data_IF_098136352286
#
_entry.id   IF_098136352286
#
_cell.length_a   1.000
_cell.length_b   1.000
_cell.length_c   1.000
_cell.angle_alpha   90.00
_cell.angle_beta   90.00
_cell.angle_gamma   90.00
#
_symmetry.space_group_name_H-M   'P 1'
#
loop_
_entity.id
_entity.type
_entity.pdbx_description
1 polymer ?
#
# COMPACT_ATOMS: atom_id res chain seq x y z
N UNK A 1 25.17 -12.16 -11.40
CA UNK A 1 24.12 -11.34 -12.71
C UNK A 1 24.86 -10.63 -13.81
N UNK A 2 24.15 -10.57 -15.26
CA UNK A 2 24.96 -9.63 -15.88
C UNK A 2 23.69 -8.10 -15.40
N UNK A 3 23.95 -7.01 -15.62
CA UNK A 3 23.28 -5.97 -15.03
C UNK A 3 23.36 -4.61 -16.44
N UNK A 4 22.48 -5.05 -17.59
CA UNK A 4 22.63 -4.52 -18.51
C UNK A 4 22.30 -2.53 -18.27
N UNK A 5 23.60 -1.60 -19.03
CA UNK A 5 23.90 -0.75 -18.56
C UNK A 5 22.26 0.28 -18.58
N UNK A 6 21.68 -0.17 -19.98
CA UNK A 6 20.46 0.67 -20.48
C UNK A 6 19.49 0.49 -18.96
N UNK A 7 19.56 -0.61 -18.50
CA UNK A 7 18.73 -0.62 -17.01
C UNK A 7 18.80 -0.11 -16.16
N UNK A 8 20.04 0.54 -16.08
CA UNK A 8 21.01 0.75 -15.01
C UNK A 8 20.78 1.99 -15.10
N UNK A 9 21.60 2.96 -16.11
CA UNK A 9 21.35 4.44 -15.95
C UNK A 9 19.92 4.68 -15.22
N UNK A 10 18.67 4.61 -15.15
CA UNK A 10 17.96 5.21 -14.74
C UNK A 10 17.71 5.39 -13.22
N UNK A 11 19.02 4.81 -12.44
CA UNK A 11 19.17 4.66 -11.42
C UNK A 11 20.21 5.76 -10.71
N UNK A 12 20.86 6.34 -11.67
CA UNK A 12 22.21 7.15 -11.16
C UNK A 12 21.21 8.27 -11.12
N UNK A 13 21.16 9.25 -10.22
CA UNK A 13 21.04 10.65 -10.32
C UNK A 13 21.64 11.93 -11.87
N UNK A 14 22.72 11.07 -12.11
CA UNK A 14 23.56 11.85 -13.34
C UNK A 14 22.76 11.58 -14.45
N UNK A 15 22.58 12.90 -15.51
CA UNK A 15 21.86 11.94 -16.53
C UNK A 15 22.52 13.08 -17.94
N UNK A 16 22.31 12.78 -19.10
CA UNK A 16 23.19 13.31 -20.47
C UNK A 16 23.25 15.10 -19.93
N UNK A 17 24.50 15.73 -20.34
CA UNK A 17 25.91 15.03 -20.69
C UNK A 17 26.89 14.50 -19.76
N UNK A 18 26.49 14.37 -18.35
CA UNK A 18 27.31 14.12 -16.98
C UNK A 18 27.29 12.38 -16.74
N UNK A 19 26.40 11.69 -17.87
CA UNK A 19 26.26 10.20 -17.70
C UNK A 19 27.63 9.71 -18.47
N UNK A 20 28.55 9.48 -17.27
CA UNK A 20 30.13 8.56 -18.19
C UNK A 20 30.37 7.02 -17.80
N UNK A 21 29.21 6.57 -17.76
CA UNK A 21 29.52 4.96 -17.97
C UNK A 21 28.96 4.61 -18.81
N UNK A 22 29.77 3.46 -19.83
CA UNK A 22 29.00 2.63 -21.29
C UNK A 22 28.62 2.02 -21.10
N UNK A 23 29.41 0.76 -20.06
CA UNK A 23 29.11 -0.72 -20.21
C UNK A 23 29.44 -0.93 -18.42
N UNK A 24 28.29 -2.43 -17.61
CA UNK A 24 28.98 -2.90 -16.69
C UNK A 24 29.27 -4.37 -17.50
N UNK A 25 30.83 -4.56 -17.02
CA UNK A 25 31.38 -6.01 -17.34
C UNK A 25 31.53 -6.88 -16.58
N UNK A 26 31.35 -6.75 -15.03
CA UNK A 26 30.68 -7.60 -13.77
C UNK A 26 30.15 -6.89 -12.90
N UNK A 27 29.59 -7.66 -12.02
CA UNK A 27 28.60 -6.66 -10.96
C UNK A 27 28.43 -8.39 -10.15
N UNK A 28 28.88 -7.98 -9.04
CA UNK A 28 28.62 -8.61 -7.92
C UNK A 28 27.98 -8.13 -6.63
N UNK A 29 26.43 -8.28 -6.70
CA UNK A 29 25.20 -7.60 -5.89
C UNK A 29 25.95 -7.18 -4.26
N UNK A 30 26.03 -6.03 -3.99
CA UNK A 30 26.68 -5.32 -2.30
C UNK A 30 27.55 -5.58 -2.01
N UNK A 31 28.57 -5.96 -2.82
CA UNK A 31 30.16 -6.21 -2.77
C UNK A 31 30.92 -5.33 -3.71
N UNK A 32 31.12 -5.92 -5.15
CA UNK A 32 31.59 -5.42 -6.16
C UNK A 32 30.99 -4.81 -7.73
N UNK A 33 31.46 -3.92 -8.38
CA UNK A 33 31.49 -4.16 -9.66
C UNK A 33 32.19 -3.83 -10.55
N UNK A 34 32.15 -4.00 -12.07
CA UNK A 34 33.58 -3.79 -12.77
C UNK A 34 32.33 -2.85 -14.37
N UNK A 35 32.97 -1.21 -14.32
CA UNK A 35 31.91 -0.98 -15.23
C UNK A 35 33.08 -0.46 -16.44
N UNK A 36 32.52 -0.18 -17.63
CA UNK A 36 33.56 0.69 -18.36
C UNK A 36 33.21 2.17 -19.09
N UNK A 37 34.35 3.03 -19.11
CA UNK A 37 34.00 4.15 -19.87
C UNK A 37 35.18 4.07 -21.13
N UNK A 38 34.55 4.42 -22.42
CA UNK A 38 35.23 4.67 -23.41
C UNK A 38 35.71 6.26 -23.52
N UNK A 39 36.47 6.36 -23.48
CA UNK A 39 37.11 8.22 -23.85
C UNK A 39 37.28 8.50 -24.96
N UNK A 40 36.31 8.93 -25.38
CA UNK A 40 36.12 9.49 -27.04
C UNK A 40 36.68 10.60 -26.93
N UNK A 41 37.47 10.87 -28.50
CA UNK A 41 37.84 12.41 -28.93
C UNK A 41 36.73 13.14 -28.90
N UNK A 42 35.87 13.24 -28.85
CA UNK A 42 34.42 13.99 -29.14
C UNK A 42 33.72 14.22 -27.77
N UNK A 43 34.26 14.24 -27.13
CA UNK A 43 33.51 14.33 -25.40
C UNK A 43 34.26 15.68 -25.46
N UNK A 44 32.88 16.44 -24.72
CA UNK A 44 32.62 18.07 -24.32
C UNK A 44 34.10 18.57 -23.61
N UNK A 45 34.36 17.85 -22.88
CA UNK A 45 35.55 18.14 -21.57
C UNK A 45 36.45 18.22 -22.38
N UNK A 46 36.87 17.87 -23.78
CA UNK A 46 38.26 18.05 -24.83
C UNK A 46 37.83 19.06 -25.67
N UNK A 47 36.85 20.11 -25.72
CA UNK A 47 36.85 21.31 -26.22
C UNK A 47 37.54 22.53 -25.35
N UNK A 48 38.83 22.16 -25.19
CA UNK A 48 39.09 23.48 -24.45
C UNK A 48 39.89 22.75 -23.58
N UNK A 49 40.10 21.53 -22.90
CA UNK A 49 41.05 21.37 -21.89
C UNK A 49 42.13 20.86 -22.50
N UNK A 50 43.35 22.05 -22.34
CA UNK A 50 44.68 21.92 -23.31
C UNK A 50 44.51 22.08 -24.61
N UNK A 51 44.87 22.80 -24.96
CA UNK A 51 44.75 22.91 -26.64
C UNK A 51 46.25 22.23 -26.56
N UNK A 52 45.87 20.86 -28.05
CA UNK A 52 47.14 19.96 -28.35
C UNK A 52 47.07 18.97 -27.72
N UNK A 53 46.75 18.69 -26.67
CA UNK A 53 47.22 17.96 -24.99
C UNK A 53 45.63 17.24 -24.73
N UNK A 54 44.95 16.29 -25.74
CA UNK A 54 43.84 16.00 -25.01
C UNK A 54 43.99 15.32 -24.10
N UNK A 55 43.12 15.25 -22.63
CA UNK A 55 43.58 14.49 -21.53
C UNK A 55 42.29 14.50 -20.89
N UNK A 56 41.66 13.39 -20.35
CA UNK A 56 40.47 13.43 -19.80
C UNK A 56 40.96 13.58 -18.05
N UNK A 57 39.99 15.16 -17.29
CA UNK A 57 40.48 15.25 -16.15
C UNK A 57 40.18 14.43 -15.13
N UNK A 58 40.81 14.71 -13.84
CA UNK A 58 41.22 13.89 -13.00
C UNK A 58 39.71 13.63 -12.32
N UNK A 59 39.38 14.77 -12.06
CA UNK A 59 37.74 14.89 -11.51
C UNK A 59 36.79 13.93 -12.21
N UNK A 60 36.74 13.72 -13.70
CA UNK A 60 35.75 12.81 -14.49
C UNK A 60 36.19 11.52 -13.88
N UNK A 61 37.17 11.11 -13.96
CA UNK A 61 37.76 9.52 -13.29
C UNK A 61 37.24 9.16 -12.52
N UNK A 62 36.96 10.54 -11.47
CA UNK A 62 36.74 10.29 -9.43
C UNK A 62 35.01 10.24 -10.14
N UNK A 63 34.66 11.10 -10.87
CA UNK A 63 33.12 11.20 -10.80
C UNK A 63 32.53 9.89 -11.63
N UNK A 64 33.37 9.27 -12.77
CA UNK A 64 32.58 8.21 -12.94
C UNK A 64 33.18 7.08 -12.04
N UNK A 65 34.13 6.74 -11.35
CA UNK A 65 33.77 5.65 -10.07
C UNK A 65 32.67 5.85 -9.33
N UNK A 66 32.38 7.09 -9.05
CA UNK A 66 31.44 7.50 -7.89
C UNK A 66 29.77 7.01 -8.56
N UNK A 67 29.49 7.54 -10.08
CA UNK A 67 28.96 6.77 -10.83
C UNK A 67 28.67 5.18 -10.95
N UNK A 68 29.46 4.53 -10.64
CA UNK A 68 29.72 3.04 -10.67
C UNK A 68 29.46 2.41 -9.07
N UNK A 69 29.98 3.30 -8.14
CA UNK A 69 29.66 3.49 -6.61
C UNK A 69 28.40 3.24 -6.46
N UNK A 70 27.63 3.97 -7.18
CA UNK A 70 26.02 4.81 -7.08
C UNK A 70 24.88 3.13 -7.08
N UNK A 71 25.30 2.68 -8.92
CA UNK A 71 25.15 1.27 -9.72
C UNK A 71 25.10 0.03 -8.24
N UNK A 72 26.16 -0.18 -7.80
CA UNK A 72 26.07 -0.99 -6.62
C UNK A 72 25.13 -1.02 -5.48
N UNK A 73 24.53 -0.04 -5.44
CA UNK A 73 23.39 -0.06 -4.07
C UNK A 73 22.46 0.34 -4.80
N UNK A 74 21.46 -1.17 -5.24
CA UNK A 74 20.09 -0.54 -5.86
C UNK A 74 19.33 -0.03 -4.72
N UNK A 75 18.00 0.91 -5.56
CA UNK A 75 16.88 1.14 -4.40
C UNK A 75 17.24 2.01 -3.92
N UNK A 76 18.32 2.75 -3.58
CA UNK A 76 18.34 3.79 -3.13
C UNK A 76 19.52 5.15 -3.64
N UNK A 77 19.43 6.14 -3.45
CA UNK A 77 19.67 7.22 -4.17
C UNK A 77 21.01 7.52 -3.32
N UNK A 78 21.86 7.78 -4.18
CA UNK A 78 23.49 8.07 -3.22
C UNK A 78 23.85 9.17 -4.06
N UNK A 79 24.81 9.74 -2.76
CA UNK A 79 25.62 11.28 -3.51
C UNK A 79 27.14 10.93 -2.79
N UNK A 80 27.76 11.21 -3.62
CA UNK A 80 29.26 11.03 -3.18
C UNK A 80 29.29 12.48 -1.72
N UNK A 81 29.92 12.11 -0.73
CA UNK A 81 30.03 13.41 0.13
C UNK A 81 31.60 13.71 0.78
N UNK A 82 32.28 12.61 0.16
CA UNK A 82 33.86 12.89 -0.54
C UNK A 82 34.88 12.35 -1.24
N UNK A 83 36.01 12.42 -0.63
CA UNK A 83 36.90 11.23 -2.10
C UNK A 83 38.12 11.75 -0.56
N UNK A 84 38.65 10.34 -0.60
CA UNK A 84 40.10 10.36 0.42
C UNK A 84 40.95 9.27 -0.61
N UNK A 85 42.40 10.33 -0.19
CA UNK A 85 43.11 9.32 -0.38
C UNK A 85 43.41 9.28 -2.25
N UNK A 86 42.73 10.13 -3.09
CA UNK A 86 42.99 9.99 -4.24
C UNK A 86 44.25 9.92 -5.16
N UNK A 87 44.47 9.02 -5.88
CA UNK A 87 45.88 9.70 -6.72
C UNK A 87 45.98 9.38 -7.93
N UNK A 88 46.00 10.35 -8.82
CA UNK A 88 46.58 10.05 -10.62
C UNK A 88 47.85 9.60 -10.86
N UNK A 89 47.89 8.63 -11.50
CA UNK A 89 48.93 7.39 -11.73
C UNK A 89 49.32 7.85 -13.13
N UNK A 90 48.32 7.99 -14.02
CA UNK A 90 49.09 8.06 -15.54
C UNK A 90 48.15 8.98 -16.57
N UNK A 91 48.34 9.68 -17.49
CA UNK A 91 47.00 10.72 -18.19
C UNK A 91 46.48 9.77 -18.92
N UNK A 92 45.04 9.92 -19.11
CA UNK A 92 43.87 9.43 -19.60
C UNK A 92 43.81 10.24 -20.99
N UNK A 93 43.98 9.56 -22.59
CA UNK A 93 43.66 10.02 -23.62
C UNK A 93 42.63 9.39 -24.31
N UNK A 94 42.54 10.06 -25.33
CA UNK A 94 40.90 9.63 -26.40
C UNK A 94 41.68 8.72 -26.79
N UNK A 95 40.74 7.54 -27.06
CA UNK A 95 41.45 6.12 -27.38
C UNK A 95 41.30 5.26 -26.44
N UNK A 96 41.73 5.49 -25.09
CA UNK A 96 41.92 4.43 -24.16
C UNK A 96 40.48 4.29 -23.32
N UNK A 97 40.17 2.76 -23.22
CA UNK A 97 39.19 2.39 -22.20
C UNK A 97 38.96 2.28 -20.62
N UNK A 98 38.80 2.82 -20.10
CA UNK A 98 38.62 2.57 -18.64
C UNK A 98 37.94 1.79 -18.15
N UNK A 99 38.60 0.92 -17.81
CA UNK A 99 38.08 -0.45 -16.65
C UNK A 99 37.99 0.57 -14.99
N UNK A 100 36.91 0.32 -14.61
CA UNK A 100 36.14 1.21 -13.22
C UNK A 100 35.99 0.30 -12.47
N UNK A 101 36.87 -0.27 -11.93
CA UNK A 101 36.33 -1.10 -10.38
C UNK A 101 36.05 -0.13 -9.03
N UNK A 102 35.22 -1.09 -8.34
CA UNK A 102 34.50 -0.34 -6.95
C UNK A 102 33.65 -1.57 -6.63
N UNK A 103 34.52 -1.37 -5.06
CA UNK A 103 34.29 -2.67 -4.20
C UNK A 103 33.48 -1.80 -2.86
N UNK A 104 32.45 -2.31 -1.95
CA UNK A 104 32.26 -1.61 -0.55
C UNK A 104 33.04 -2.01 0.21
N UNK A 105 33.86 -1.06 1.25
CA UNK A 105 34.35 -1.78 2.35
C UNK A 105 33.73 -1.61 3.96
N UNK A 106 33.03 -0.35 3.91
CA UNK A 106 32.66 -0.58 5.41
C UNK A 106 31.44 0.57 5.40
N UNK A 107 29.92 0.38 5.98
CA UNK A 107 29.12 1.02 6.32
C UNK A 107 28.99 1.54 7.46
N UNK A 108 28.72 2.47 8.01
CA UNK A 108 28.46 3.10 9.59
C UNK A 108 27.34 4.02 9.03
N UNK A 109 25.98 3.72 9.24
CA UNK A 109 24.66 4.47 9.56
C UNK A 109 24.42 4.84 8.10
N UNK A 110 24.13 6.03 7.56
CA UNK A 110 23.86 6.36 6.23
C UNK A 110 25.32 6.26 5.53
N UNK A 111 26.18 6.37 5.85
CA UNK A 111 27.22 6.77 5.04
C UNK A 111 28.13 5.44 5.07
N UNK A 112 28.36 5.19 3.27
CA UNK A 112 29.51 4.12 3.45
C UNK A 112 30.48 4.39 2.25
N UNK A 113 31.76 3.76 2.93
CA UNK A 113 33.30 4.02 2.15
C UNK A 113 33.26 2.76 0.99
N UNK A 114 33.94 2.76 -0.23
CA UNK A 114 34.05 2.10 -1.55
C UNK A 114 35.68 2.35 -1.68
N UNK A 115 36.06 1.37 -2.21
CA UNK A 115 37.33 1.07 -2.50
C UNK A 115 37.19 1.50 -4.08
N UNK A 116 37.82 2.78 -4.91
CA UNK A 116 37.45 2.53 -6.78
C UNK A 116 38.94 2.97 -7.03
N UNK A 117 39.11 1.77 -8.16
CA UNK A 117 39.96 2.32 -8.91
C UNK A 117 39.80 2.61 -10.41
N UNK A 118 40.47 2.77 -11.40
CA UNK A 118 40.03 3.44 -12.40
C UNK A 118 41.59 2.68 -13.63
N UNK A 119 41.99 1.77 -14.14
CA UNK A 119 42.81 1.39 -15.06
C UNK A 119 42.87 1.56 -16.59
N UNK A 120 43.62 0.99 -17.03
CA UNK A 120 43.69 0.90 -18.51
C UNK A 120 44.65 0.32 -19.19
N UNK A 121 44.33 -0.75 -20.22
CA UNK A 121 45.17 -1.83 -20.30
C UNK A 121 46.13 -2.64 -18.91
N UNK A 122 45.06 -2.81 -17.80
CA UNK A 122 45.44 -3.73 -16.58
C UNK A 122 46.38 -2.50 -15.51
N UNK A 123 46.53 -1.14 -16.17
CA UNK A 123 47.27 -0.58 -15.75
C UNK A 123 46.72 0.47 -14.51
N UNK A 124 46.95 0.62 -13.15
CA UNK A 124 46.14 1.85 -12.45
C UNK A 124 46.65 2.85 -12.56
N UNK A 125 45.28 3.85 -13.05
CA UNK A 125 45.73 5.20 -13.83
C UNK A 125 44.79 5.94 -12.79
N UNK A 126 43.90 5.41 -11.82
CA UNK A 126 43.12 6.48 -10.32
C UNK A 126 42.73 5.76 -9.97
N UNK A 127 43.40 5.78 -8.62
CA UNK A 127 42.46 5.16 -7.07
C UNK A 127 42.11 6.23 -6.44
N UNK A 128 41.03 5.88 -5.68
CA UNK A 128 40.64 6.51 -4.51
C UNK A 128 40.09 5.91 -3.22
N UNK A 129 39.48 6.51 -2.51
CA UNK A 129 38.57 5.99 -1.52
C UNK A 129 37.63 6.88 -1.25
N UNK A 130 36.16 6.16 -1.67
CA UNK A 130 34.93 6.99 -1.97
C UNK A 130 34.12 7.65 -0.33
N UNK A 131 33.75 8.30 -0.26
CA UNK A 131 32.31 8.51 0.97
C UNK A 131 31.12 8.78 0.71
N UNK A 132 30.17 8.26 0.28
CA UNK A 132 28.87 7.79 -0.36
C UNK A 132 27.53 7.91 1.11
N UNK A 133 27.07 9.12 0.39
CA UNK A 133 25.24 9.14 1.75
C UNK A 133 24.74 8.54 1.24
N UNK A 134 23.64 8.00 1.50
CA UNK A 134 22.66 7.03 0.88
C UNK A 134 22.09 7.72 1.53
N UNK A 135 20.67 8.31 0.46
CA UNK A 135 19.24 8.98 0.92
C UNK A 135 18.39 8.26 1.39
N UNK A 136 17.38 8.15 2.26
CA UNK A 136 15.96 7.57 2.20
C UNK A 136 15.44 8.31 0.96
N UNK A 137 14.56 7.49 0.07
CA UNK A 137 13.76 8.15 -0.50
C UNK A 137 13.03 9.33 0.31
N UNK A 138 13.14 10.31 -0.29
CA UNK A 138 11.99 11.34 0.56
C UNK A 138 10.87 11.19 -0.04
N UNK A 139 9.86 11.89 0.17
CA UNK A 139 8.62 12.32 0.03
C UNK A 139 8.57 13.47 -1.38
N UNK A 140 8.18 12.78 -2.55
CA UNK A 140 7.86 13.83 -3.44
C UNK A 140 6.46 14.61 -3.51
N UNK A 141 6.97 15.66 -3.29
CA UNK A 141 5.33 16.52 -3.49
C UNK A 141 5.45 17.36 -4.67
N UNK A 142 4.16 17.01 -5.44
CA UNK A 142 4.01 17.89 -6.35
C UNK A 142 3.64 19.70 -5.99
N UNK A 143 4.48 20.08 -7.10
CA UNK A 143 4.45 21.91 -6.85
C UNK A 143 3.07 22.69 -5.95
N UNK A 144 1.67 21.80 -6.69
CA UNK A 144 1.12 21.88 -6.83
C UNK A 144 0.08 21.91 -6.03
N UNK A 145 0.25 20.78 -4.60
CA UNK A 145 -0.11 20.30 -3.82
C UNK A 145 0.05 21.02 -2.62
N UNK A 146 -1.03 20.90 -1.88
CA UNK A 146 -1.02 21.47 -0.43
C UNK A 146 -0.85 21.36 0.49
N UNK A 147 0.16 20.81 0.99
CA UNK A 147 0.86 19.72 2.30
C UNK A 147 0.82 21.08 3.65
N UNK A 148 0.08 20.57 4.63
CA UNK A 148 0.16 21.28 5.73
C UNK A 148 1.67 21.45 6.35
N UNK A 149 2.17 22.52 6.96
CA UNK A 149 4.02 22.24 7.50
C UNK A 149 3.94 20.81 8.83
N UNK A 150 2.58 20.99 9.48
CA UNK A 150 2.64 19.96 10.40
C UNK A 150 2.08 18.85 10.15
N UNK A 151 2.03 18.70 9.25
CA UNK A 151 1.63 16.94 8.62
C UNK A 151 2.94 15.88 8.59
N UNK A 152 2.65 15.03 8.99
CA UNK A 152 3.97 13.87 9.08
C UNK A 152 4.10 13.12 7.95
N UNK A 153 4.91 13.20 6.54
CA UNK A 153 4.86 12.47 5.63
C UNK A 153 5.85 11.16 5.78
N UNK A 154 6.04 10.14 5.84
CA UNK A 154 6.46 8.85 5.30
C UNK A 154 7.63 9.28 4.29
N UNK A 155 8.34 8.45 4.42
CA UNK A 155 9.81 8.38 3.14
C UNK A 155 8.70 7.59 1.87
N UNK A 156 9.50 8.00 0.48
CA UNK A 156 9.01 7.34 -0.70
C UNK A 156 7.73 7.65 -0.62
N UNK A 157 6.69 8.48 -0.17
CA UNK A 157 5.46 8.91 -0.03
C UNK A 157 5.62 9.68 -1.36
N UNK A 158 4.23 9.73 -1.93
CA UNK A 158 4.16 10.78 -3.53
C UNK A 158 2.66 11.23 -3.02
N UNK A 159 2.93 12.87 -3.37
CA UNK A 159 1.88 13.56 -3.04
C UNK A 159 1.52 14.45 -4.63
N UNK A 160 0.22 13.85 -5.39
CA UNK A 160 -0.23 14.20 -6.66
C UNK A 160 -0.12 15.83 -6.58
N UNK A 161 -0.46 16.11 -7.95
CA UNK A 161 -0.96 17.95 -8.21
C UNK A 161 -2.11 18.13 -7.49
N UNK A 162 -2.93 19.09 -7.01
CA UNK A 162 -3.93 19.85 -5.81
C UNK A 162 -4.24 19.03 -5.07
N UNK A 163 -3.56 17.88 -4.72
CA UNK A 163 -3.79 17.21 -3.47
C UNK A 163 -3.31 17.82 -2.06
N UNK A 164 -4.25 17.80 -1.40
CA UNK A 164 -4.64 18.69 0.13
C UNK A 164 -4.13 17.51 1.65
N UNK A 165 -3.44 18.02 2.24
CA UNK A 165 -3.12 17.48 3.06
C UNK A 165 -2.96 17.85 4.17
N UNK A 166 -3.73 17.98 5.34
CA UNK A 166 -4.05 18.64 6.75
C UNK A 166 -3.12 18.74 7.58
N UNK A 167 -3.03 19.23 8.43
CA UNK A 167 -2.24 19.57 9.74
C UNK A 167 -2.39 18.67 10.39
N UNK A 168 -3.23 17.81 11.08
CA UNK A 168 -2.89 16.44 11.82
C UNK A 168 -2.82 15.12 11.07
N UNK A 169 -2.58 15.14 10.07
CA UNK A 169 -2.39 14.01 9.01
C UNK A 169 -1.17 13.29 9.34
N UNK A 170 -0.99 11.96 9.12
CA UNK A 170 -0.08 11.05 9.44
C UNK A 170 0.24 10.08 7.98
N UNK A 171 0.70 10.25 7.02
CA UNK A 171 1.13 9.12 6.12
C UNK A 171 2.58 8.77 6.38
N UNK A 172 2.02 7.27 6.23
CA UNK A 172 3.08 6.06 6.03
C UNK A 172 4.62 6.53 5.03
N UNK A 173 4.95 4.97 5.00
CA UNK A 173 5.85 4.97 3.64
C UNK A 173 5.39 4.72 2.66
N UNK A 174 6.06 5.25 1.37
CA UNK A 174 5.33 4.61 0.23
C UNK A 174 4.11 5.22 -0.31
N UNK A 175 3.57 5.86 0.28
CA UNK A 175 2.05 6.05 0.38
C UNK A 175 2.04 7.30 -0.98
N UNK A 176 1.16 6.45 -1.94
CA UNK A 176 0.51 7.26 -3.09
C UNK A 176 -1.00 8.08 -2.80
N UNK A 177 -0.71 9.55 -2.83
CA UNK A 177 -1.93 10.37 -2.68
C UNK A 177 -2.08 10.68 -4.33
N UNK A 178 -2.93 10.32 -4.81
CA UNK A 178 -3.63 11.06 -6.29
C UNK A 178 -4.60 12.34 -6.52
N UNK A 179 -4.25 12.96 -7.78
CA UNK A 179 -4.29 14.41 -7.99
C UNK A 179 -5.88 14.41 -7.15
N UNK A 180 -6.09 16.07 -6.58
CA UNK A 180 -7.28 16.40 -6.34
C UNK A 180 -7.88 15.62 -5.12
N UNK A 181 -7.19 14.26 -4.33
CA UNK A 181 -7.34 13.89 -3.46
C UNK A 181 -7.22 14.89 -1.62
N UNK A 182 -8.29 14.82 -0.64
CA UNK A 182 -8.27 15.20 0.48
C UNK A 182 -7.89 14.43 1.44
N UNK A 183 -6.85 14.48 2.06
CA UNK A 183 -6.89 13.95 3.79
C UNK A 183 -6.11 14.85 4.79
N UNK A 184 -7.32 14.79 5.66
CA UNK A 184 -7.32 15.79 6.51
C UNK A 184 -7.94 15.51 8.10
N UNK A 185 -8.48 16.16 8.91
CA UNK A 185 -8.57 15.56 10.39
C UNK A 185 -7.49 15.03 10.97
N UNK A 186 -7.51 14.50 12.40
CA UNK A 186 -6.89 13.62 12.67
C UNK A 186 -6.74 12.34 12.41
N UNK A 187 -6.06 12.34 10.90
CA UNK A 187 -6.39 10.95 10.68
C UNK A 187 -4.48 10.19 10.42
N UNK A 188 -4.27 9.03 10.32
CA UNK A 188 -3.60 8.15 10.45
C UNK A 188 -3.71 7.37 8.98
N UNK A 189 -2.45 6.93 8.07
CA UNK A 189 -2.63 6.42 7.07
C UNK A 189 -1.60 5.04 6.79
N UNK A 190 -1.27 4.08 7.00
CA UNK A 190 -0.57 3.15 7.05
C UNK A 190 0.33 3.36 5.63
N UNK A 191 1.78 2.29 5.78
CA UNK A 191 2.31 2.22 4.84
C UNK A 191 1.84 1.67 3.34
N UNK A 192 2.39 2.09 2.32
CA UNK A 192 2.14 1.39 0.61
C UNK A 192 0.67 1.62 0.59
N UNK A 193 -0.17 2.49 0.82
CA UNK A 193 -1.86 2.65 0.54
C UNK A 193 -1.75 3.83 -0.89
N UNK A 194 -2.38 3.49 -1.72
CA UNK A 194 -3.32 4.04 -2.44
C UNK A 194 -3.93 4.98 -2.54
N UNK A 195 -4.41 6.56 -2.40
CA UNK A 195 -5.43 6.98 -2.75
C UNK A 195 -5.77 7.48 -4.02
N UNK A 196 -6.62 7.31 -4.50
CA UNK A 196 -6.94 7.79 -6.38
C UNK A 196 -7.95 9.01 -5.87
N UNK A 197 -7.60 9.79 -7.07
CA UNK A 197 -7.77 11.19 -7.59
C UNK A 197 -9.16 11.42 -7.14
N UNK A 198 -9.39 12.63 -6.19
CA UNK A 198 -10.63 13.18 -5.45
C UNK A 198 -11.63 12.48 -4.66
N UNK A 199 -10.86 11.49 -3.91
CA UNK A 199 -10.72 10.36 -2.74
C UNK A 199 -11.02 11.56 -1.37
N UNK A 200 -11.80 11.80 -0.78
CA UNK A 200 -11.90 12.57 0.47
C UNK A 200 -11.67 11.75 1.71
N UNK A 201 -10.88 11.95 2.68
CA UNK A 201 -10.55 11.01 3.47
C UNK A 201 -10.32 11.92 4.96
N UNK A 202 -10.89 11.64 5.81
CA UNK A 202 -10.59 12.21 7.52
C UNK A 202 -11.53 13.20 7.71
N UNK A 203 -12.40 13.22 6.73
CA UNK A 203 -13.57 14.35 6.83
C UNK A 203 -14.41 14.69 7.96
N UNK A 204 -15.01 15.58 8.43
CA UNK A 204 -15.95 15.54 9.72
C UNK A 204 -16.93 14.56 9.17
N UNK A 205 -17.70 14.13 10.06
CA UNK A 205 -18.83 12.83 10.10
C UNK A 205 -19.95 13.84 9.88
N UNK A 206 -21.08 13.45 9.15
CA UNK A 206 -22.06 13.81 8.75
C UNK A 206 -22.98 13.91 9.83
N UNK A 207 -22.89 13.13 10.99
CA UNK A 207 -23.53 13.42 12.12
C UNK A 207 -23.97 14.45 12.48
N UNK A 208 -25.77 15.11 12.59
CA UNK A 208 -26.20 16.66 13.23
C UNK A 208 -25.83 16.87 14.40
N UNK A 209 -25.36 15.82 14.71
CA UNK A 209 -24.80 15.89 16.73
C UNK A 209 -23.29 16.47 16.76
N UNK A 210 -22.20 16.33 15.32
CA UNK A 210 -21.51 16.45 15.38
C UNK A 210 -21.03 17.84 15.50
N UNK A 211 -19.86 18.36 16.33
CA UNK A 211 -19.70 19.52 16.61
C UNK A 211 -18.17 20.33 16.76
N UNK A 212 -17.49 19.33 15.71
CA UNK A 212 -16.28 19.62 15.76
C UNK A 212 -14.93 19.34 16.46
N UNK A 213 -15.65 18.04 17.37
CA UNK A 213 -14.93 17.39 18.51
C UNK A 213 -13.50 17.07 17.23
N UNK A 214 -12.58 16.69 18.23
CA UNK A 214 -11.09 16.04 17.28
C UNK A 214 -11.10 14.51 17.31
N UNK A 215 -12.16 14.41 16.40
CA UNK A 215 -11.93 12.52 16.50
C UNK A 215 -11.11 12.47 15.00
N UNK A 216 -11.06 10.96 15.77
CA UNK A 216 -9.87 10.13 15.03
C UNK A 216 -10.36 9.28 13.76
N UNK A 217 -9.82 9.01 12.49
CA UNK A 217 -9.53 8.01 11.43
C UNK A 217 -7.90 7.78 11.62
N UNK A 218 -8.10 6.27 12.13
CA UNK A 218 -7.26 4.59 11.51
C UNK A 218 -7.21 3.94 10.33
N UNK A 219 -5.89 4.36 9.88
CA UNK A 219 -6.18 3.42 8.24
C UNK A 219 -4.92 2.73 8.34
N UNK A 220 -4.71 1.20 8.42
CA UNK A 220 -4.04 0.31 8.52
C UNK A 220 -2.71 0.83 6.66
N UNK A 221 -2.20 -0.57 6.39
CA UNK A 221 -1.42 -0.67 5.26
C UNK A 221 -1.97 -1.10 4.15
N UNK A 222 -1.49 -0.71 2.92
CA UNK A 222 -1.48 -1.06 1.92
C UNK A 222 -3.41 -1.62 1.05
N UNK A 223 -3.81 -0.24 1.75
CA UNK A 223 -5.17 -0.32 1.15
C UNK A 223 -5.54 0.98 -0.23
N UNK A 224 -6.14 0.30 -0.96
CA UNK A 224 -7.11 1.03 -2.06
C UNK A 224 -8.08 1.87 -1.91
N UNK A 225 -7.81 3.22 -1.85
CA UNK A 225 -9.47 3.96 -2.23
C UNK A 225 -9.14 4.25 -3.40
N UNK A 226 -10.18 3.86 -4.23
CA UNK A 226 -10.33 4.37 -5.52
C UNK A 226 -11.29 5.85 -5.85
N UNK A 227 -11.27 6.30 -7.10
CA UNK A 227 -11.43 7.64 -6.98
C UNK A 227 -13.14 7.78 -6.13
N UNK A 228 -12.79 9.03 -5.78
CA UNK A 228 -14.31 9.88 -5.54
C UNK A 228 -14.85 8.82 -3.93
N UNK A 229 -13.77 7.96 -3.57
CA UNK A 229 -14.06 7.13 -1.93
C UNK A 229 -14.21 8.49 -0.99
N UNK A 230 -15.05 8.35 0.44
CA UNK A 230 -15.30 9.23 1.30
C UNK A 230 -15.04 8.19 2.55
N UNK A 231 -14.36 9.01 3.19
CA UNK A 231 -13.78 8.15 4.61
C UNK A 231 -14.16 9.45 5.67
N UNK A 232 -14.82 9.01 6.73
CA UNK A 232 -15.38 10.38 7.39
C UNK A 232 -14.65 9.55 9.13
N UNK A 233 -14.56 10.50 9.57
CA UNK A 233 -13.51 10.04 11.18
C UNK A 233 -15.38 10.15 12.33
N UNK A 234 -14.58 9.67 13.18
CA UNK A 234 -15.81 9.50 14.25
C UNK A 234 -16.22 10.12 14.96
N UNK A 235 -17.40 10.46 15.87
CA UNK A 235 -18.37 11.08 16.79
C UNK A 235 -17.86 11.15 18.28
N UNK A 236 -17.86 12.30 19.02
CA UNK A 236 -17.65 11.82 20.81
C UNK A 236 -18.40 10.97 21.12
N UNK A 237 -19.91 10.66 20.74
CA UNK A 237 -20.23 10.02 21.37
C UNK A 237 -20.43 8.34 20.35
N UNK A 238 -19.82 8.21 19.56
CA UNK A 238 -19.61 7.08 18.81
C UNK A 238 -17.99 6.15 19.11
N UNK A 239 -17.60 6.44 20.14
CA UNK A 239 -16.11 6.32 20.97
C UNK A 239 -15.17 7.16 20.02
N UNK A 240 -15.01 8.28 19.47
CA UNK A 240 -14.33 8.94 18.73
C UNK A 240 -13.93 8.54 17.68
N UNK A 241 -13.67 7.47 16.90
CA UNK A 241 -12.68 6.98 15.90
C UNK A 241 -13.22 6.15 15.23
N UNK A 242 -12.99 6.14 13.84
CA UNK A 242 -13.64 5.05 12.48
C UNK A 242 -12.24 4.44 12.27
N UNK A 243 -12.03 3.61 12.07
CA UNK A 243 -10.63 2.30 12.18
C UNK A 243 -11.11 1.25 10.63
N UNK A 244 -9.87 1.50 9.83
CA UNK A 244 -9.70 0.44 8.52
C UNK A 244 -8.54 -0.58 9.00
N UNK A 245 -8.83 -1.49 8.70
CA UNK A 245 -7.42 -2.55 8.76
C UNK A 245 -6.79 -2.54 7.16
N UNK A 246 -6.18 -3.43 7.12
CA UNK A 246 -5.05 -3.84 5.62
C UNK A 246 -5.18 -4.39 5.04
N UNK A 247 -4.96 -3.86 3.61
CA UNK A 247 -5.18 -4.74 2.15
C UNK A 247 -6.71 -4.38 1.87
N UNK A 248 -7.20 -3.91 1.94
CA UNK A 248 -8.65 -3.46 1.83
C UNK A 248 -9.02 -3.06 0.30
N UNK A 249 -9.63 -3.23 -0.63
CA UNK A 249 -10.15 -2.38 -1.93
C UNK A 249 -11.26 -2.02 -1.51
N UNK A 250 -11.61 -0.34 -1.65
CA UNK A 250 -12.64 0.56 -2.15
C UNK A 250 -12.76 1.37 -3.74
N UNK A 251 -13.64 0.87 -3.86
CA UNK A 251 -13.65 0.75 -5.56
C UNK A 251 -14.58 1.93 -5.35
N UNK A 252 -15.14 2.63 -6.51
CA UNK A 252 -15.15 4.27 -6.75
C UNK A 252 -16.29 4.55 -5.94
N UNK A 253 -16.57 5.48 -5.43
CA UNK A 253 -17.56 6.06 -4.87
C UNK A 253 -18.27 5.31 -3.55
N UNK A 254 -17.65 4.27 -3.09
CA UNK A 254 -17.65 3.86 -1.98
C UNK A 254 -17.37 4.75 -0.48
N UNK A 255 -18.64 4.59 0.09
CA UNK A 255 -19.10 5.83 1.70
C UNK A 255 -18.59 5.13 2.96
N UNK A 256 -17.49 5.41 3.57
CA UNK A 256 -17.32 4.96 5.07
C UNK A 256 -17.70 5.84 6.01
N UNK A 257 -18.82 6.12 6.33
CA UNK A 257 -19.41 6.93 7.59
C UNK A 257 -18.67 6.82 8.71
N UNK A 258 -19.04 7.66 9.66
CA UNK A 258 -18.44 8.19 10.96
C UNK A 258 -18.69 6.15 12.21
N UNK A 259 -17.22 6.15 13.18
CA UNK A 259 -17.55 5.58 13.92
C UNK A 259 -17.77 3.73 13.09
N UNK A 260 -16.96 3.37 11.87
CA UNK A 260 -17.24 2.35 11.84
C UNK A 260 -15.87 1.55 12.25
N UNK A 261 -15.87 0.21 12.11
CA UNK A 261 -14.97 -0.83 12.05
C UNK A 261 -14.58 -2.02 11.15
N UNK A 262 -13.60 -1.33 10.24
CA UNK A 262 -13.18 -2.32 8.94
C UNK A 262 -12.47 -3.11 8.92
N UNK A 263 -12.10 -4.72 8.73
CA UNK A 263 -10.82 -5.40 8.80
C UNK A 263 -10.07 -5.29 7.98
N UNK A 264 -9.43 -6.30 7.73
CA UNK A 264 -8.75 -6.67 6.63
C UNK A 264 -8.88 -7.49 5.25
N UNK A 265 -8.11 -6.98 4.34
CA UNK A 265 -8.50 -7.73 3.00
C UNK A 265 -10.03 -8.01 2.62
N UNK A 266 -11.04 -6.98 3.18
CA UNK A 266 -12.03 -6.51 2.90
C UNK A 266 -12.23 -5.97 1.13
N UNK A 267 -13.42 -6.32 0.61
CA UNK A 267 -13.23 -5.75 -0.65
C UNK A 267 -14.65 -4.90 -0.93
N UNK A 268 -15.22 -3.32 -1.33
CA UNK A 268 -16.22 -2.55 -1.68
C UNK A 268 -16.20 -2.76 -2.94
N UNK A 269 -17.46 -3.28 -3.43
CA UNK A 269 -17.75 -2.89 -4.35
C UNK A 269 -18.26 -0.55 -4.77
N UNK A 270 -18.27 -0.52 -6.14
CA UNK A 270 -18.68 0.62 -6.85
C UNK A 270 -19.50 1.28 -5.88
N UNK A 271 -20.04 2.47 -5.63
CA UNK A 271 -21.13 2.64 -4.45
C UNK A 271 -21.68 2.03 -3.41
N UNK A 272 -20.68 1.46 -2.92
CA UNK A 272 -21.04 0.45 -1.52
C UNK A 272 -21.18 1.54 -0.44
N UNK A 273 -21.51 1.21 0.48
CA UNK A 273 -22.14 2.33 1.71
C UNK A 273 -22.72 1.66 3.09
N UNK A 274 -21.20 2.54 3.83
CA UNK A 274 -21.86 2.23 5.14
C UNK A 274 -22.29 3.47 5.96
N UNK A 275 -23.56 3.17 6.54
CA UNK A 275 -23.79 3.84 7.52
C UNK A 275 -23.20 4.02 8.83
N UNK A 276 -23.33 4.72 10.15
CA UNK A 276 -22.73 4.78 10.73
C UNK A 276 -22.46 3.64 11.81
N UNK A 277 -21.60 3.57 12.59
CA UNK A 277 -20.90 2.27 13.12
C UNK A 277 -21.10 1.04 13.05
N UNK A 278 -21.04 1.19 11.26
CA UNK A 278 -20.86 -0.11 10.53
C UNK A 278 -19.50 -1.08 10.97
N UNK A 279 -20.15 -2.57 11.47
CA UNK A 279 -18.67 -2.85 11.56
C UNK A 279 -18.58 -4.24 10.50
N UNK A 280 -17.37 -4.33 9.93
CA UNK A 280 -17.32 -4.96 8.70
C UNK A 280 -16.17 -5.79 9.12
N UNK A 281 -16.55 -7.33 8.83
CA UNK A 281 -14.87 -8.29 9.70
C UNK A 281 -14.13 -8.32 8.30
N UNK A 282 -13.19 -9.05 8.52
CA UNK A 282 -12.03 -9.57 7.48
C UNK A 282 -12.66 -10.24 6.75
N UNK A 283 -12.12 -10.06 5.49
CA UNK A 283 -12.36 -11.00 3.68
C UNK A 283 -14.11 -10.67 3.49
N UNK A 284 -14.57 -9.76 4.26
CA UNK A 284 -15.75 -9.78 3.44
C UNK A 284 -16.25 -9.00 2.43
N UNK A 285 -17.01 -8.98 1.52
CA UNK A 285 -17.44 -8.35 0.34
C UNK A 285 -18.60 -7.98 0.11
N UNK A 286 -18.56 -6.41 0.00
CA UNK A 286 -19.94 -5.62 -0.22
C UNK A 286 -19.87 -5.76 -1.91
N UNK A 287 -20.91 -5.86 -2.50
CA UNK A 287 -21.00 -5.82 -3.71
C UNK A 287 -21.38 -4.45 -4.29
N UNK A 288 -21.41 -4.15 -5.76
CA UNK A 288 -21.25 -2.82 -5.87
C UNK A 288 -23.03 -2.42 -5.64
N UNK A 289 -23.13 -0.76 -5.24
CA UNK A 289 -24.36 -0.41 -4.98
C UNK A 289 -25.00 -1.19 -3.59
N UNK A 290 -24.51 -1.22 -3.06
CA UNK A 290 -25.39 -2.17 -1.65
C UNK A 290 -24.88 -1.32 -0.36
N UNK A 291 -26.14 -1.02 0.24
CA UNK A 291 -26.06 -0.43 2.19
C UNK A 291 -25.59 -1.04 2.91
N UNK A 292 -25.31 -0.59 3.76
CA UNK A 292 -25.06 -1.30 5.59
C UNK A 292 -26.08 -0.25 6.55
N UNK A 293 -26.90 -0.39 6.34
CA UNK A 293 -27.62 0.21 7.86
C UNK A 293 -26.72 0.57 9.09
N UNK A 294 -26.93 1.29 9.61
CA UNK A 294 -25.85 2.42 11.09
C UNK A 294 -26.45 0.93 11.82
N UNK A 295 -25.10 0.84 12.53
CA UNK A 295 -24.80 -0.65 13.75
C UNK A 295 -24.93 -1.72 13.24
N UNK A 296 -25.43 -2.59 11.90
CA UNK A 296 -25.18 -3.52 11.74
C UNK A 296 -23.70 -3.96 11.53
N UNK A 297 -23.91 -5.33 11.27
CA UNK A 297 -22.32 -5.87 11.30
C UNK A 297 -22.35 -6.90 10.09
N UNK A 298 -21.01 -6.78 9.55
CA UNK A 298 -21.05 -7.99 8.41
C UNK A 298 -19.80 -8.96 8.10
N UNK A 299 -19.94 -10.28 9.12
CA UNK A 299 -19.54 -11.16 9.13
C UNK A 299 -18.27 -11.67 8.60
N UNK A 300 -17.15 -11.99 8.68
CA UNK A 300 -16.19 -12.72 8.26
C UNK A 300 -16.07 -13.76 6.94
N UNK A 301 -15.66 -13.06 5.87
CA UNK A 301 -15.84 -13.58 4.56
C UNK A 301 -17.55 -13.70 4.17
N UNK A 302 -18.08 -13.22 4.72
CA UNK A 302 -19.75 -12.62 4.16
C UNK A 302 -19.61 -11.60 2.71
N UNK A 303 -21.01 -12.29 1.65
CA UNK A 303 -20.48 -11.66 0.46
C UNK A 303 -22.25 -11.07 0.40
N UNK A 304 -21.72 -9.70 0.27
CA UNK A 304 -23.34 -8.91 -0.29
C UNK A 304 -23.39 -9.46 -1.10
N UNK A 305 -24.51 -9.08 -2.05
CA UNK A 305 -24.68 -9.28 -3.57
C UNK A 305 -24.93 -7.88 -3.77
N UNK A 306 -25.19 -7.54 -5.18
CA UNK A 306 -25.03 -6.26 -5.37
C UNK A 306 -26.43 -5.81 -5.59
N UNK A 307 -26.72 -4.37 -4.99
CA UNK A 307 -27.54 -3.30 -4.93
C UNK A 307 -28.74 -3.81 -3.40
N UNK A 308 -28.12 -5.13 -2.56
CA UNK A 308 -28.59 -5.41 -1.27
C UNK A 308 -28.86 -4.22 -0.20
N UNK A 309 -29.44 -3.97 0.38
CA UNK A 309 -29.93 -2.79 1.64
C UNK A 309 -29.88 -3.85 2.80
N UNK A 310 -28.75 -3.69 3.80
CA UNK A 310 -28.42 -4.91 5.15
C UNK A 310 -28.64 -3.69 6.26
N UNK A 311 -29.81 -4.51 6.42
CA UNK A 311 -31.03 -3.24 7.78
C UNK A 311 -30.62 -4.27 9.18
N UNK A 312 -30.23 -5.70 9.24
CA UNK A 312 -29.81 -6.53 10.34
C UNK A 312 -28.28 -7.32 9.91
N UNK A 313 -27.47 -7.74 10.93
CA UNK A 313 -26.20 -8.18 10.40
C UNK A 313 -26.38 -9.36 9.54
N UNK A 314 -25.57 -9.52 8.84
CA UNK A 314 -25.05 -10.09 7.93
C UNK A 314 -24.12 -11.71 7.94
N UNK A 315 -24.58 -12.65 7.73
CA UNK A 315 -24.06 -13.64 8.78
C UNK A 315 -22.60 -13.95 7.70
N UNK A 316 -21.65 -14.25 8.62
CA UNK A 316 -20.07 -15.30 8.24
C UNK A 316 -20.25 -15.94 7.49
N UNK A 317 -19.58 -16.28 6.11
CA UNK A 317 -19.13 -17.33 5.12
C UNK A 317 -20.26 -17.15 4.12
N UNK A 318 -21.23 -16.61 4.76
CA UNK A 318 -22.59 -16.44 4.23
C UNK A 318 -22.94 -15.85 2.55
N UNK A 319 -23.26 -16.04 1.53
CA UNK A 319 -24.00 -14.90 0.79
C UNK A 319 -25.29 -14.55 1.70
N UNK A 320 -25.26 -13.37 1.10
CA UNK A 320 -26.78 -12.41 1.42
C UNK A 320 -26.66 -11.69 0.58
N UNK A 321 -28.14 -11.72 -0.03
CA UNK A 321 -28.66 -10.83 -1.55
C UNK A 321 -29.89 -10.10 -0.82
N UNK A 322 -30.79 -8.79 -0.90
CA UNK A 322 -31.95 -8.44 -1.08
C UNK A 322 -31.96 -7.28 -0.41
N UNK A 323 -33.00 -6.57 -0.40
CA UNK A 323 -32.98 -5.12 0.17
C UNK A 323 -34.06 -5.61 1.41
N UNK A 324 -33.78 -4.47 2.92
CA UNK A 324 -34.44 -4.37 4.44
C UNK A 324 -35.16 -5.71 4.20
N UNK A 325 -36.32 -6.06 4.93
CA UNK A 325 -37.23 -7.20 4.94
C UNK A 325 -36.59 -8.51 4.09
N UNK A 326 -36.32 -8.02 2.53
CA UNK A 326 -36.50 -8.99 1.41
C UNK A 326 -34.96 -9.74 1.73
N UNK A 327 -34.28 -9.26 2.06
CA UNK A 327 -32.99 -9.58 2.41
C UNK A 327 -32.68 -11.20 2.95
N UNK A 328 -32.01 -11.88 2.25
CA UNK A 328 -31.55 -13.62 2.71
C UNK A 328 -30.68 -13.96 2.17
N UNK A 329 -30.60 -15.10 2.81
CA UNK A 329 -28.98 -15.64 2.64
C UNK A 329 -29.75 -17.19 2.29
N UNK A 330 -28.28 -16.65 0.78
CA UNK A 330 -28.13 -18.16 0.02
C UNK A 330 -27.43 -19.11 -0.13
N UNK A 331 -26.97 -19.61 1.50
CA UNK A 331 -26.43 -20.60 1.88
C UNK A 331 -24.43 -19.78 1.82
N UNK A 332 -23.81 -21.19 2.01
CA UNK A 332 -22.27 -20.68 2.42
C UNK A 332 -21.93 -20.56 1.02
N UNK A 333 -20.60 -19.43 1.47
CA UNK A 333 -19.93 -18.24 0.30
C UNK A 333 -18.60 -19.53 -0.34
N UNK A 334 -19.38 -20.72 -0.50
CA UNK A 334 -18.31 -21.82 -0.97
C UNK A 334 -17.14 -21.54 -2.11
N UNK A 335 -17.67 -20.55 -2.65
CA UNK A 335 -16.74 -20.59 -3.62
C UNK A 335 -15.20 -19.36 -2.86
N UNK A 336 -15.72 -18.20 -2.36
CA UNK A 336 -15.00 -17.79 -1.81
C UNK A 336 -13.76 -18.57 -0.49
N UNK A 337 -14.55 -19.51 0.21
CA UNK A 337 -13.81 -19.41 0.93
C UNK A 337 -12.70 -21.02 1.08
N UNK A 338 -12.93 -21.63 -0.49
CA UNK A 338 -12.05 -22.59 -1.21
C UNK A 338 -10.49 -21.84 -2.09
N UNK A 339 -11.51 -20.16 -2.61
CA UNK A 339 -10.11 -19.63 -3.12
C UNK A 339 -9.23 -19.17 -2.04
N UNK A 340 -9.84 -19.45 -0.50
CA UNK A 340 -8.80 -18.75 0.40
C UNK A 340 -8.61 -19.62 1.08
N UNK A 341 -8.28 -20.96 0.86
CA UNK A 341 -7.23 -22.26 1.52
C UNK A 341 -8.51 -23.00 2.33
N UNK A 342 -10.19 -22.69 2.85
CA UNK A 342 -10.74 -23.51 3.55
C UNK A 342 -10.36 -24.49 3.37
N UNK A 343 -10.42 -26.27 4.15
CA UNK A 343 -10.72 -27.65 3.32
C UNK A 343 -12.22 -27.78 3.59
N UNK A 344 -11.95 -28.84 2.83
CA UNK A 344 -13.52 -29.63 2.59
C UNK A 344 -14.45 -30.09 4.04
N UNK A 345 -13.08 -30.30 5.03
CA UNK A 345 -13.60 -30.36 6.14
C UNK A 345 -14.70 -29.58 6.93
N UNK A 346 -14.03 -28.67 7.12
CA UNK A 346 -14.88 -27.17 7.93
C UNK A 346 -15.53 -26.69 6.54
N UNK A 347 -15.42 -26.66 5.51
CA UNK A 347 -16.72 -26.17 4.87
C UNK A 347 -17.91 -27.48 4.54
N UNK A 348 -17.88 -28.67 4.50
CA UNK A 348 -19.11 -29.44 5.16
C UNK A 348 -19.53 -28.64 6.79
N UNK A 349 -18.92 -28.63 7.33
CA UNK A 349 -19.33 -28.42 9.07
C UNK A 349 -20.27 -27.22 8.68
N UNK A 350 -19.62 -25.89 7.94
CA UNK A 350 -20.37 -24.78 8.38
C UNK A 350 -21.63 -24.82 7.04
N UNK A 351 -21.90 -25.63 5.89
CA UNK A 351 -22.91 -26.39 5.46
C UNK A 351 -23.56 -26.88 5.87
N UNK A 352 -23.18 -27.49 7.10
CA UNK A 352 -24.16 -28.24 7.77
C UNK A 352 -25.23 -27.33 8.69
N UNK A 353 -24.17 -26.66 9.26
CA UNK A 353 -24.60 -25.43 10.35
C UNK A 353 -25.88 -24.64 9.86
N UNK A 354 -25.32 -23.85 8.42
CA UNK A 354 -26.08 -23.20 7.87
C UNK A 354 -27.58 -23.73 7.54
N UNK A 355 -27.45 -25.11 7.55
CA UNK A 355 -28.66 -25.88 7.31
C UNK A 355 -29.54 -26.11 8.22
N UNK A 356 -29.07 -26.04 9.43
CA UNK A 356 -29.95 -25.71 10.86
C UNK A 356 -30.19 -24.37 10.66
N UNK A 357 -29.70 -23.30 10.64
CA UNK A 357 -30.27 -21.77 10.62
C UNK A 357 -31.49 -21.88 9.58
N UNK A 358 -31.02 -22.25 8.25
CA UNK A 358 -31.62 -21.68 6.93
C UNK A 358 -32.94 -23.22 6.93
N UNK A 359 -32.80 -24.37 7.11
CA UNK A 359 -33.75 -25.24 6.44
C UNK A 359 -34.42 -26.11 7.54
N UNK A 360 -33.93 -25.93 8.68
CA UNK A 360 -34.65 -26.47 9.70
C UNK A 360 -35.99 -25.68 9.95
N UNK A 361 -37.21 -26.79 10.97
CA UNK A 361 -38.02 -26.10 11.26
C UNK A 361 -38.10 -25.18 12.93
N UNK A 362 -36.39 -25.46 12.95
CA UNK A 362 -36.15 -24.80 14.56
C UNK A 362 -35.61 -23.16 14.11
N UNK A 363 -36.14 -22.63 15.48
CA UNK A 363 -35.90 -21.11 15.66
C UNK A 363 -34.44 -21.10 15.93
N UNK A 364 -34.00 -19.43 15.67
CA UNK A 364 -32.39 -19.25 15.88
C UNK A 364 -32.03 -20.21 17.04
N UNK A 365 -32.66 -19.90 18.45
CA UNK A 365 -32.28 -20.42 19.59
C UNK A 365 -32.15 -21.94 19.58
N UNK A 366 -33.39 -22.57 18.90
CA UNK A 366 -32.70 -23.84 18.80
C UNK A 366 -32.22 -24.33 17.94
N UNK A 367 -32.11 -23.77 16.63
CA UNK A 367 -30.90 -24.13 15.92
C UNK A 367 -29.51 -24.19 16.54
N UNK A 368 -29.29 -22.75 16.68
CA UNK A 368 -27.92 -22.38 17.93
C UNK A 368 -27.67 -23.94 19.07
N UNK A 369 -28.42 -24.10 20.02
CA UNK A 369 -28.18 -25.28 21.04
C UNK A 369 -27.99 -26.58 19.76
N UNK A 370 -28.15 -26.68 18.95
CA UNK A 370 -28.22 -27.83 18.24
C UNK A 370 -26.94 -27.80 17.58
N UNK A 371 -26.42 -26.47 17.03
CA UNK A 371 -24.80 -26.51 16.38
C UNK A 371 -24.08 -26.54 17.36
N UNK A 372 -24.11 -26.32 18.93
CA UNK A 372 -23.21 -26.59 20.01
C UNK A 372 -23.47 -27.73 20.33
N UNK A 373 -24.48 -28.36 20.34
CA UNK A 373 -24.76 -30.06 20.94
C UNK A 373 -23.93 -30.82 19.92
N UNK A 374 -23.88 -30.43 18.89
CA UNK A 374 -23.10 -31.52 17.43
C UNK A 374 -21.73 -31.04 17.59
N UNK A 375 -21.05 -32.22 18.32
CA UNK A 375 -19.84 -32.55 18.34
C UNK A 375 -18.92 -32.40 16.63
N UNK A 376 -19.55 -33.46 16.01
CA UNK A 376 -19.03 -33.13 14.47
C UNK A 376 -18.67 -31.38 13.45
N UNK A 377 -19.72 -30.43 14.75
CA UNK A 377 -19.65 -29.12 13.81
C UNK A 377 -18.52 -28.62 14.88
N UNK A 378 -17.80 -29.14 16.02
CA UNK A 378 -16.66 -28.39 16.53
C UNK A 378 -15.63 -27.96 15.85
N UNK A 379 -15.75 -26.58 15.46
CA UNK A 379 -14.42 -25.72 14.65
C UNK A 379 -14.64 -24.54 14.77
N UNK A 380 -13.48 -23.80 14.77
CA UNK A 380 -13.43 -22.09 15.47
C UNK A 380 -14.45 -21.61 14.57
N UNK A 381 -14.82 -21.17 13.27
CA UNK A 381 -15.62 -20.73 12.23
C UNK A 381 -16.84 -20.83 12.49
N UNK A 382 -16.83 -21.99 13.05
CA UNK A 382 -18.36 -22.48 13.72
C UNK A 382 -18.79 -22.06 14.95
N UNK A 383 -17.69 -21.77 15.65
CA UNK A 383 -18.11 -21.53 16.96
C UNK A 383 -17.63 -19.71 17.04
N UNK A 384 -17.33 -19.40 15.55
CA UNK A 384 -17.10 -17.32 15.34
C UNK A 384 -18.52 -17.30 15.11
N UNK A 385 -19.27 -18.10 14.18
CA UNK A 385 -20.54 -18.01 13.41
C UNK A 385 -21.58 -17.71 14.13
N UNK A 386 -21.45 -18.96 15.72
CA UNK A 386 -22.62 -19.14 16.64
C UNK A 386 -22.48 -17.66 17.79
N UNK A 387 -21.26 -17.23 18.06
CA UNK A 387 -20.90 -16.15 18.85
C UNK A 387 -21.17 -15.04 18.23
N UNK A 388 -21.53 -14.26 16.71
CA UNK A 388 -21.46 -13.77 16.12
C UNK A 388 -23.03 -13.19 16.13
N UNK A 389 -24.18 -14.74 15.76
CA UNK A 389 -25.11 -14.05 15.85
C UNK A 389 -25.85 -14.70 17.67
N UNK A 390 -25.32 -14.66 18.50
CA UNK A 390 -25.34 -14.48 20.21
C UNK A 390 -25.18 -12.85 20.48
N UNK A 391 -24.59 -12.33 19.43
CA UNK A 391 -24.30 -11.23 20.04
C UNK A 391 -25.10 -9.79 19.20
N UNK A 392 -25.83 -10.65 18.63
CA UNK A 392 -26.09 -9.48 17.53
C UNK A 392 -27.14 -8.11 18.29
N UNK A 393 -27.21 -6.97 17.92
CA UNK A 393 -27.89 -6.08 18.77
C UNK A 393 -29.43 -5.72 17.57
N UNK A 394 -28.60 -5.68 16.37
CA UNK A 394 -29.40 -5.53 15.35
C UNK A 394 -30.75 -6.91 14.88
N UNK A 395 -30.27 -7.77 15.60
CA UNK A 395 -30.50 -9.52 15.20
C UNK A 395 -29.73 -9.85 13.75
N UNK A 396 -29.83 -11.17 13.63
CA UNK A 396 -29.05 -11.82 12.35
C UNK A 396 -30.20 -11.82 11.05
N UNK A 397 -29.73 -11.67 9.95
CA UNK A 397 -30.48 -12.35 8.86
C UNK A 397 -30.76 -13.77 8.42
N UNK A 398 -31.77 -13.96 9.06
CA UNK A 398 -32.28 -15.36 9.22
C UNK A 398 -33.27 -15.71 8.52
N UNK A 399 -33.79 -17.16 8.39
CA UNK A 399 -34.83 -17.25 7.62
C UNK A 399 -36.33 -17.21 7.99
N UNK A 400 -37.29 -16.74 7.64
CA UNK A 400 -38.79 -16.24 7.44
C UNK A 400 -39.01 -15.27 8.66
N UNK A 401 -39.60 -13.93 8.20
CA UNK A 401 -41.41 -13.77 8.37
C UNK A 401 -41.83 -13.91 6.67
N UNK A 402 -43.27 -14.44 7.22
CA UNK A 402 -43.86 -14.33 6.28
C UNK A 402 -43.99 -12.82 5.08
N UNK A 403 -43.05 -12.72 4.04
CA UNK A 403 -43.54 -11.72 3.41
C UNK A 403 -44.88 -11.51 3.24
N UNK A 404 -45.64 -10.47 4.06
CA UNK A 404 -47.37 -9.74 3.68
C UNK A 404 -46.93 -8.86 2.58
N UNK A 405 -48.27 -8.75 2.06
CA UNK A 405 -48.24 -7.80 0.85
C UNK A 405 -47.97 -6.38 1.20
N UNK A 406 -48.23 -6.17 2.51
CA UNK A 406 -47.29 -4.72 3.02
C UNK A 406 -46.02 -4.43 2.98
N UNK A 407 -45.26 -5.49 2.88
CA UNK A 407 -43.86 -5.70 2.87
C UNK A 407 -43.26 -5.10 1.53
N UNK A 408 -44.35 -5.09 0.26
CA UNK A 408 -44.03 -5.23 -0.87
C UNK A 408 -44.14 -4.01 -1.26
N UNK A 409 -45.08 -3.15 -0.95
CA UNK A 409 -45.59 -1.46 -0.97
C UNK A 409 -44.02 -0.12 -0.19
N UNK A 410 -43.43 0.43 -1.45
CA UNK A 410 -42.15 1.47 -0.97
C UNK A 410 -40.87 1.27 -1.63
#
# INVERSE_FOLDING_TARGET
MTLPIAAAVDRLSSRYPSLLVDDIAEHEPGRRIVAVKNVTVNEEFFQGHFPGAPLMPGVLMIESLAQVAALLLPGVRVSLRGVNNAKFRRQVVPGDRLQLEVALARQRGALIRAVATASVDGHTVAEAELVLAVHEDEAEVDPTAHVAPSAQIGAGTIIGPHAVIGPNVVLGKKVRVGASAIVDGHTTIGDETEVYPFASIGQPPQDLKYRGEPTRLEIGRRNIFREFVTIHRGTAGGGGRTTIGDQNLFMNYVHVAHDCHVGSNTIFGPGATLGGHVSVDDYASISAYSGVHQFCRVGRHAFIGGYSVITKDALPFAKTVGARALCRVYGVNTIGLQRRGFDETTLHKLKRAYRYLLQSKLNATQALHKIEGDPALSCPEVDYLVTFIRTASRGAILKRGKVTDEDTAD
#
